data_IF_221916900182
#
_entry.id   IF_221916900182
#
_cell.length_a   1.000
_cell.length_b   1.000
_cell.length_c   1.000
_cell.angle_alpha   90.00
_cell.angle_beta   90.00
_cell.angle_gamma   90.00
#
_symmetry.space_group_name_H-M   'P 1'
#
loop_
_entity.id
_entity.type
_entity.pdbx_description
1 polymer ?
#
# COMPACT_ATOMS: atom_id res chain seq x y z
N UNK A 1 43.54 -37.59 34.02
CA UNK A 1 44.62 -37.05 34.65
C UNK A 1 44.58 -35.81 35.44
N UNK A 2 43.54 -35.31 36.53
CA UNK A 2 44.35 -34.85 37.29
C UNK A 2 44.57 -33.54 37.73
N UNK A 3 44.40 -32.32 37.72
CA UNK A 3 44.58 -31.73 39.22
C UNK A 3 45.75 -30.63 39.06
N UNK A 4 45.81 -29.14 39.55
CA UNK A 4 45.32 -28.16 40.71
C UNK A 4 45.93 -26.97 40.47
N UNK A 5 45.49 -26.13 41.27
CA UNK A 5 45.27 -25.35 42.73
C UNK A 5 44.77 -24.17 42.77
N UNK A 6 43.94 -24.12 43.69
CA UNK A 6 43.76 -22.56 44.17
C UNK A 6 44.72 -22.46 45.28
N UNK A 7 44.08 -21.20 45.70
CA UNK A 7 44.38 -20.89 47.33
C UNK A 7 43.40 -19.24 47.39
N UNK A 8 42.11 -19.86 48.14
CA UNK A 8 42.35 -19.17 49.60
C UNK A 8 42.80 -17.97 50.19
N UNK A 9 41.83 -17.56 51.27
CA UNK A 9 41.33 -17.89 52.38
C UNK A 9 40.28 -16.69 52.61
N UNK A 10 39.02 -16.26 53.50
CA UNK A 10 38.30 -15.77 53.88
C UNK A 10 39.30 -15.88 55.28
N UNK A 11 38.85 -15.38 57.08
CA UNK A 11 37.78 -15.42 57.40
C UNK A 11 37.27 -14.14 58.23
N UNK A 12 36.55 -13.67 59.02
CA UNK A 12 35.34 -13.80 60.22
C UNK A 12 34.50 -13.06 60.10
N UNK A 13 33.47 -13.35 60.40
CA UNK A 13 32.44 -12.32 61.18
C UNK A 13 32.77 -11.95 62.71
N UNK A 14 31.64 -10.78 63.04
CA UNK A 14 31.00 -10.68 64.62
C UNK A 14 31.15 -9.14 64.68
N UNK A 15 30.02 -8.57 65.39
CA UNK A 15 28.72 -8.80 65.93
C UNK A 15 28.66 -7.68 66.74
N UNK A 16 26.92 -7.92 67.14
CA UNK A 16 26.58 -7.00 67.90
C UNK A 16 26.22 -5.71 67.29
N UNK A 17 25.39 -4.66 67.36
CA UNK A 17 23.97 -4.59 68.26
C UNK A 17 23.58 -3.61 69.45
N UNK A 18 22.07 -3.58 69.16
CA UNK A 18 21.46 -2.78 70.10
C UNK A 18 21.20 -1.26 70.17
N UNK A 19 19.53 -0.77 70.28
CA UNK A 19 19.32 0.30 70.82
C UNK A 19 19.21 1.21 69.98
N UNK A 20 17.42 1.93 70.34
CA UNK A 20 17.03 3.10 70.38
C UNK A 20 17.42 3.98 70.97
N UNK A 21 17.89 5.30 70.14
CA UNK A 21 17.28 6.38 70.79
C UNK A 21 16.44 7.36 70.05
N UNK A 22 14.69 7.80 70.68
CA UNK A 22 14.06 8.46 70.19
C UNK A 22 14.14 9.63 70.97
N UNK A 23 14.12 10.99 70.35
CA UNK A 23 14.42 12.26 70.96
C UNK A 23 13.83 13.00 69.77
N UNK A 24 12.64 13.83 69.98
CA UNK A 24 11.79 15.00 69.95
C UNK A 24 11.76 15.16 68.37
N UNK A 25 10.90 15.75 67.55
CA UNK A 25 10.10 17.12 67.50
C UNK A 25 11.28 18.24 67.20
N UNK A 26 10.51 19.30 66.54
CA UNK A 26 9.25 19.45 65.93
C UNK A 26 9.50 20.49 64.49
N UNK A 27 8.13 20.85 64.33
CA UNK A 27 7.75 21.87 62.78
C UNK A 27 7.94 21.33 61.91
N UNK A 28 7.12 21.69 61.07
CA UNK A 28 6.53 20.79 59.66
C UNK A 28 6.72 22.17 58.53
N UNK A 29 7.38 21.47 57.34
CA UNK A 29 6.68 22.51 56.01
C UNK A 29 5.91 21.43 55.15
N UNK A 30 5.16 21.56 54.67
CA UNK A 30 4.19 21.17 53.68
C UNK A 30 4.66 21.10 52.62
N UNK A 31 5.15 20.09 51.78
CA UNK A 31 5.54 20.59 50.05
C UNK A 31 4.25 18.88 49.42
N UNK A 32 3.06 19.45 49.16
CA UNK A 32 2.17 18.85 48.64
C UNK A 32 2.55 18.63 47.05
N UNK A 33 3.81 17.95 46.81
CA UNK A 33 4.21 17.98 45.43
C UNK A 33 3.51 17.42 44.54
N UNK A 34 2.11 17.31 43.85
CA UNK A 34 0.95 17.23 43.04
C UNK A 34 1.79 16.18 42.17
N UNK A 35 2.17 14.52 42.31
CA UNK A 35 2.66 14.03 41.30
C UNK A 35 1.44 13.70 39.64
N UNK A 36 1.66 14.77 38.94
CA UNK A 36 1.18 14.10 37.86
C UNK A 36 1.29 12.99 37.45
N UNK A 37 -0.29 11.94 38.11
CA UNK A 37 -0.20 10.85 36.99
C UNK A 37 -0.74 11.44 35.67
N UNK A 38 0.59 11.35 34.63
CA UNK A 38 0.10 11.07 33.21
C UNK A 38 -0.55 10.06 32.92
N UNK A 39 -1.88 9.42 33.39
CA UNK A 39 -2.66 8.43 32.60
C UNK A 39 -2.65 8.40 30.92
N UNK A 40 -1.80 8.04 30.12
CA UNK A 40 -2.59 7.95 28.64
C UNK A 40 -3.41 7.93 28.56
N UNK A 41 -4.04 8.65 27.90
CA UNK A 41 -5.33 8.89 27.57
C UNK A 41 -5.74 7.74 25.97
N UNK A 42 -6.00 6.92 25.85
CA UNK A 42 -6.61 6.23 25.39
C UNK A 42 -7.45 6.90 24.63
N UNK A 43 -7.48 7.24 22.65
CA UNK A 43 -7.58 8.25 22.34
C UNK A 43 -9.42 7.74 22.25
N UNK A 44 -10.63 8.67 23.07
CA UNK A 44 -11.78 8.19 22.52
C UNK A 44 -12.14 8.47 21.04
N UNK A 45 -12.33 7.44 21.07
CA UNK A 45 -13.24 7.51 19.21
C UNK A 45 -14.15 8.97 19.06
N UNK A 46 -13.92 9.58 18.17
CA UNK A 46 -14.79 10.75 18.20
C UNK A 46 -16.09 10.80 17.22
N UNK A 47 -17.22 11.22 17.94
CA UNK A 47 -18.13 11.28 17.34
C UNK A 47 -18.67 10.93 15.76
N UNK A 48 -17.76 11.56 15.31
CA UNK A 48 -17.59 12.03 13.78
C UNK A 48 -17.13 10.40 13.31
N UNK A 49 -16.19 9.71 14.13
CA UNK A 49 -15.20 8.18 13.57
C UNK A 49 -16.69 7.05 13.50
N UNK A 50 -17.98 7.22 14.28
CA UNK A 50 -18.57 6.65 14.23
C UNK A 50 -19.54 6.69 13.36
N UNK A 51 -20.26 7.64 13.13
CA UNK A 51 -20.65 8.15 11.78
C UNK A 51 -20.18 8.19 10.33
N UNK A 52 -18.58 8.36 10.15
CA UNK A 52 -18.00 7.41 9.13
C UNK A 52 -18.15 6.49 9.15
N UNK A 53 -18.15 5.59 10.07
CA UNK A 53 -18.21 4.15 10.24
C UNK A 53 -19.21 3.56 9.61
N UNK A 54 -20.85 4.23 10.40
CA UNK A 54 -21.81 3.47 10.40
C UNK A 54 -22.25 4.17 8.26
N UNK A 55 -21.98 4.63 7.84
CA UNK A 55 -21.92 5.26 6.37
C UNK A 55 -20.95 4.80 5.73
N UNK A 56 -19.81 4.39 5.71
CA UNK A 56 -19.47 2.99 5.07
C UNK A 56 -19.71 1.94 5.31
N UNK A 57 -20.08 1.54 6.10
CA UNK A 57 -20.91 0.21 6.06
C UNK A 57 -22.16 0.07 5.45
N UNK A 58 -22.97 1.17 5.19
CA UNK A 58 -23.85 1.41 3.77
C UNK A 58 -23.38 1.26 2.56
N UNK A 59 -22.67 2.07 2.64
CA UNK A 59 -22.07 2.03 1.06
C UNK A 59 -21.32 1.11 0.84
N UNK A 60 -20.65 0.07 1.62
CA UNK A 60 -20.11 -1.09 0.97
C UNK A 60 -20.87 -2.03 1.09
N UNK A 61 -22.33 -2.06 1.64
CA UNK A 61 -23.71 -2.98 1.35
C UNK A 61 -23.81 -2.54 0.33
N UNK A 62 -24.30 -1.51 0.10
CA UNK A 62 -25.05 -0.85 -1.45
C UNK A 62 -23.92 -1.00 -2.77
N UNK A 63 -22.66 -1.41 -2.55
CA UNK A 63 -21.65 -0.88 -3.75
C UNK A 63 -20.81 -2.33 -3.99
N UNK A 64 -19.95 -2.74 -2.66
CA UNK A 64 -19.07 -3.54 -2.63
C UNK A 64 -19.43 -5.05 -2.58
N UNK A 65 -20.08 -5.44 -1.90
CA UNK A 65 -21.13 -6.78 -1.37
C UNK A 65 -20.87 -7.52 -2.46
N UNK A 66 -21.49 -7.46 -3.92
CA UNK A 66 -21.56 -8.05 -4.78
C UNK A 66 -20.24 -9.19 -5.05
N UNK A 67 -18.98 -8.13 -5.24
CA UNK A 67 -17.68 -9.13 -5.25
C UNK A 67 -16.87 -8.92 -4.45
N UNK A 68 -16.88 -8.08 -3.25
CA UNK A 68 -16.18 -8.55 -1.84
C UNK A 68 -16.91 -9.20 -0.85
N UNK A 69 -18.12 -9.58 -0.95
CA UNK A 69 -18.59 -10.80 -0.34
C UNK A 69 -18.78 -9.59 1.25
N UNK A 70 -19.62 -10.16 2.02
CA UNK A 70 -20.65 -9.80 3.13
C UNK A 70 -19.68 -9.45 4.17
N UNK A 71 -18.74 -10.12 4.07
CA UNK A 71 -17.45 -9.96 4.95
C UNK A 71 -16.28 -10.06 4.85
N UNK A 72 -15.83 -9.06 3.48
CA UNK A 72 -15.22 -9.16 2.84
C UNK A 72 -13.99 -10.09 2.39
N UNK A 73 -14.80 -11.22 2.19
CA UNK A 73 -14.12 -12.51 1.95
C UNK A 73 -13.60 -12.64 0.38
N UNK A 74 -14.25 -11.50 -0.19
CA UNK A 74 -13.70 -11.94 -2.02
C UNK A 74 -14.35 -13.31 -2.71
N UNK A 75 -13.47 -13.20 -3.65
CA UNK A 75 -13.07 -14.51 -4.27
C UNK A 75 -11.99 -14.60 -5.28
N UNK A 76 -10.89 -15.04 -4.96
CA UNK A 76 -9.95 -14.63 -4.97
C UNK A 76 -9.58 -15.91 -6.41
N UNK A 77 -8.60 -15.34 -7.24
CA UNK A 77 -7.87 -14.37 -7.19
C UNK A 77 -8.92 -12.79 -7.96
N UNK A 78 -10.29 -13.21 -8.62
CA UNK A 78 -10.94 -12.55 -9.38
C UNK A 78 -10.95 -11.69 -8.86
N UNK A 79 -11.85 -11.15 -7.13
CA UNK A 79 -12.27 -10.43 -6.19
C UNK A 79 -11.49 -10.78 -5.26
N UNK A 80 -10.29 -9.76 -4.79
CA UNK A 80 -9.34 -9.81 -4.14
C UNK A 80 -10.14 -9.92 -2.43
N UNK A 81 -10.23 -10.84 -1.39
CA UNK A 81 -10.22 -10.56 0.13
C UNK A 81 -9.80 -8.83 0.73
N UNK A 82 -10.77 -8.37 1.08
CA UNK A 82 -10.88 -7.31 2.11
C UNK A 82 -10.54 -7.51 3.72
N UNK A 83 -10.76 -8.17 4.34
CA UNK A 83 -10.60 -9.14 5.55
C UNK A 83 -9.48 -9.63 5.37
N UNK A 84 -8.43 -8.99 6.39
CA UNK A 84 -6.93 -9.27 6.76
C UNK A 84 -6.33 -9.00 5.43
N UNK A 85 -6.45 -8.55 5.27
CA UNK A 85 -5.30 -7.66 4.00
C UNK A 85 -4.59 -6.49 4.27
N UNK A 86 -3.69 -6.84 4.44
CA UNK A 86 -2.13 -6.07 4.43
C UNK A 86 -2.48 -4.75 3.44
N UNK A 87 -2.56 -4.99 2.04
CA UNK A 87 -2.58 -4.12 1.43
C UNK A 87 -3.67 -2.76 1.85
N UNK A 88 -4.25 -3.12 2.73
CA UNK A 88 -5.07 -1.83 3.05
C UNK A 88 -4.43 -1.06 3.92
N UNK A 89 -3.21 -0.84 4.52
CA UNK A 89 -2.42 -0.40 5.48
C UNK A 89 -2.36 1.27 4.36
N UNK A 90 -2.23 0.81 3.25
CA UNK A 90 -2.09 2.40 2.49
C UNK A 90 -3.21 3.24 1.94
N UNK A 91 -3.73 4.43 2.68
CA UNK A 91 -4.75 5.11 2.40
C UNK A 91 -5.29 5.25 1.15
N UNK A 92 -4.04 6.03 0.70
CA UNK A 92 -3.74 6.86 -0.58
C UNK A 92 -4.77 5.86 -1.98
N UNK A 93 -3.91 4.73 -2.14
CA UNK A 93 -4.50 3.77 -2.29
C UNK A 93 -5.58 3.12 -2.46
N UNK A 94 -6.47 2.91 -1.33
CA UNK A 94 -7.68 2.56 -1.66
C UNK A 94 -9.01 3.71 -2.02
N UNK A 95 -7.93 5.03 -1.55
CA UNK A 95 -9.32 6.20 -2.40
C UNK A 95 -8.74 6.09 -4.03
N UNK A 96 -7.56 5.95 -4.41
CA UNK A 96 -7.31 5.71 -5.88
C UNK A 96 -8.60 4.81 -6.21
N UNK A 97 -7.94 3.42 -5.90
CA UNK A 97 -8.81 2.46 -6.37
C UNK A 97 -10.46 2.57 -6.34
N UNK A 98 -11.36 3.19 -5.42
CA UNK A 98 -12.50 3.47 -5.44
C UNK A 98 -12.64 4.51 -6.31
N UNK A 99 -11.65 5.46 -6.61
CA UNK A 99 -12.26 6.84 -7.27
C UNK A 99 -11.84 6.24 -8.69
N UNK A 100 -10.58 5.38 -8.88
CA UNK A 100 -10.79 5.60 -10.81
C UNK A 100 -10.51 4.32 -10.72
N UNK A 101 -11.37 3.08 -10.33
CA UNK A 101 -11.22 2.09 -10.25
C UNK A 101 -9.79 0.84 -10.39
N UNK A 102 -9.81 -0.76 -10.47
CA UNK A 102 -8.82 -1.30 -10.67
C UNK A 102 -9.16 -2.67 -11.54
N UNK A 103 -9.07 -3.26 -11.92
CA UNK A 103 -9.14 -4.38 -12.78
C UNK A 103 -10.65 -4.35 -13.37
N UNK A 104 -11.46 -5.40 -12.60
CA UNK A 104 -12.65 -5.37 -12.41
C UNK A 104 -13.60 -4.69 -11.88
N UNK A 105 -12.90 -4.27 -10.52
CA UNK A 105 -13.54 -2.65 -10.17
C UNK A 105 -14.14 -2.03 -10.62
N UNK A 106 -15.12 -0.92 -10.97
CA UNK A 106 -15.48 -0.18 -12.06
C UNK A 106 -14.62 1.19 -10.59
N UNK A 107 -14.90 2.04 -11.26
CA UNK A 107 -14.54 3.87 -10.59
C UNK A 107 -16.08 3.92 -10.07
N UNK A 108 -15.78 4.41 -8.92
CA UNK A 108 -16.83 4.83 -8.62
C UNK A 108 -18.19 6.48 -8.01
N UNK A 109 -17.54 7.10 -9.61
CA UNK A 109 -17.92 8.44 -9.62
C UNK A 109 -19.03 9.35 -9.17
N UNK A 110 -19.92 8.78 -8.64
CA UNK A 110 -21.29 9.25 -7.83
C UNK A 110 -20.97 9.60 -6.88
N UNK A 111 -19.94 8.81 -5.73
CA UNK A 111 -19.55 8.87 -4.70
C UNK A 111 -18.86 10.26 -4.27
N UNK A 112 -19.39 10.94 -3.21
CA UNK A 112 -18.45 12.07 -2.53
C UNK A 112 -17.12 11.35 -1.67
N UNK A 113 -16.45 13.05 -2.07
CA UNK A 113 -15.13 12.96 -1.62
C UNK A 113 -15.52 12.31 0.09
N UNK A 114 -16.12 12.68 0.64
CA UNK A 114 -16.97 12.29 2.02
C UNK A 114 -17.72 10.61 2.32
N UNK A 115 -18.07 10.52 0.93
CA UNK A 115 -18.56 9.13 1.07
C UNK A 115 -17.46 8.31 0.81
N UNK A 116 -16.30 8.35 -0.24
CA UNK A 116 -14.94 7.64 -0.42
C UNK A 116 -14.42 7.49 0.95
N UNK A 117 -14.04 8.40 1.71
CA UNK A 117 -13.21 8.90 3.03
C UNK A 117 -13.87 7.77 4.42
N UNK A 118 -15.59 7.90 4.01
CA UNK A 118 -16.41 6.44 5.00
C UNK A 118 -16.21 5.47 4.92
N UNK A 119 -16.31 5.37 3.22
CA UNK A 119 -15.95 3.72 2.88
C UNK A 119 -14.82 3.02 3.02
N UNK A 120 -13.67 4.09 2.74
CA UNK A 120 -12.25 3.78 2.65
C UNK A 120 -12.00 3.41 4.26
N UNK A 121 -12.75 4.36 5.28
CA UNK A 121 -12.27 4.29 6.80
C UNK A 121 -13.28 2.86 7.17
N UNK A 122 -14.26 2.71 7.18
CA UNK A 122 -14.95 1.21 7.11
C UNK A 122 -13.87 -0.09 6.47
N UNK A 123 -13.79 0.07 5.61
CA UNK A 123 -12.99 -1.16 5.16
C UNK A 123 -11.85 -1.54 5.65
N UNK A 124 -11.26 -0.52 5.95
CA UNK A 124 -9.86 -0.48 6.95
C UNK A 124 -10.25 -0.64 8.60
N UNK A 125 -10.88 -0.75 8.82
CA UNK A 125 -10.91 -1.45 10.12
C UNK A 125 -12.34 -2.01 10.13
N UNK A 126 -12.70 -3.14 9.18
CA UNK A 126 -14.09 -3.77 9.28
C UNK A 126 -13.12 -5.41 9.55
N UNK A 127 -14.13 -6.05 10.26
CA UNK A 127 -13.66 -7.49 10.46
C UNK A 127 -12.31 -7.85 11.09
N UNK A 128 -11.04 -7.90 10.43
CA UNK A 128 -9.74 -8.31 11.52
C UNK A 128 -8.93 -7.08 10.58
N UNK A 129 -9.56 -6.34 9.85
CA UNK A 129 -8.34 -4.89 9.99
C UNK A 129 -8.50 -3.83 10.68
N UNK A 130 -7.40 -3.41 11.03
CA UNK A 130 -7.20 -2.29 12.13
C UNK A 130 -6.31 -0.78 11.50
N UNK A 131 -6.32 -0.36 10.56
CA UNK A 131 -5.45 0.82 9.66
C UNK A 131 -5.91 1.76 10.11
N UNK A 132 -6.60 2.13 10.73
CA UNK A 132 -7.28 3.72 10.94
C UNK A 132 -7.85 4.26 10.03
N UNK A 133 -8.45 5.57 10.41
CA UNK A 133 -9.34 6.16 9.48
C UNK A 133 -8.73 6.79 8.57
N UNK A 134 -9.75 7.34 7.58
CA UNK A 134 -9.07 8.13 6.06
C UNK A 134 -10.00 9.64 6.18
N UNK A 135 -9.42 10.58 6.23
CA UNK A 135 -10.57 11.55 6.14
C UNK A 135 -10.62 12.44 4.71
N UNK A 136 -11.89 12.89 4.89
CA UNK A 136 -12.45 13.71 3.60
C UNK A 136 -10.86 14.75 3.00
N UNK A 137 -10.59 15.21 3.70
CA UNK A 137 -9.11 16.13 3.12
C UNK A 137 -8.27 15.54 2.58
N UNK A 138 -7.89 14.03 3.20
CA UNK A 138 -6.75 12.92 2.19
C UNK A 138 -7.47 12.47 0.99
N UNK A 139 -8.92 12.29 1.42
CA UNK A 139 -9.44 12.29 -0.27
C UNK A 139 -9.58 13.16 -1.51
N UNK A 140 -9.14 14.31 -0.63
CA UNK A 140 -9.44 15.67 -1.80
C UNK A 140 -8.10 15.89 -2.38
N UNK A 141 -7.02 15.57 -1.69
CA UNK A 141 -5.63 15.73 -2.11
C UNK A 141 -5.29 14.76 -3.10
N UNK A 142 -5.61 13.59 -2.64
CA UNK A 142 -5.50 12.40 -3.74
C UNK A 142 -6.32 12.42 -5.39
N UNK A 143 -7.36 13.19 -5.34
CA UNK A 143 -8.04 14.01 -5.95
C UNK A 143 -7.38 14.82 -6.82
N UNK A 144 -7.38 16.00 -6.20
CA UNK A 144 -6.41 16.78 -6.64
C UNK A 144 -4.99 16.96 -7.20
N UNK A 145 -4.24 15.42 -6.67
CA UNK A 145 -3.34 14.94 -7.85
C UNK A 145 -3.41 14.25 -8.66
N UNK A 146 -4.85 13.74 -8.87
CA UNK A 146 -5.35 13.17 -10.05
C UNK A 146 -5.58 14.25 -11.08
N UNK A 147 -6.11 15.35 -10.67
CA UNK A 147 -6.72 16.57 -11.13
C UNK A 147 -5.59 17.69 -11.97
N UNK A 148 -4.65 17.71 -11.12
CA UNK A 148 -3.31 18.19 -11.38
C UNK A 148 -2.61 16.92 -12.54
N UNK A 149 -2.75 15.82 -12.49
CA UNK A 149 -2.93 14.70 -13.53
C UNK A 149 -3.47 15.24 -15.17
N UNK A 150 -4.48 16.01 -14.59
CA UNK A 150 -4.77 16.44 -15.83
C UNK A 150 -3.98 17.76 -16.71
N UNK A 151 -3.68 18.23 -15.75
CA UNK A 151 -2.05 19.07 -17.00
C UNK A 151 -1.24 17.88 -17.14
N UNK A 152 -1.68 17.12 -18.13
CA UNK A 152 -0.86 15.77 -18.08
C UNK A 152 0.33 15.81 -18.97
N UNK A 153 1.37 14.60 -18.62
CA UNK A 153 2.15 14.51 -19.34
C UNK A 153 1.57 12.99 -19.91
N UNK A 154 1.89 12.91 -21.28
CA UNK A 154 1.48 11.77 -21.49
C UNK A 154 2.85 10.67 -21.90
N UNK A 155 2.44 9.74 -21.93
CA UNK A 155 3.45 8.36 -22.05
C UNK A 155 4.19 8.92 -23.86
N UNK A 156 3.66 9.44 -24.53
CA UNK A 156 4.66 9.78 -25.75
C UNK A 156 5.48 11.08 -25.35
N UNK A 157 5.60 12.05 -24.14
CA UNK A 157 6.45 12.78 -23.91
C UNK A 157 7.72 12.45 -23.60
N UNK A 158 8.19 11.14 -23.83
CA UNK A 158 9.47 11.01 -23.14
C UNK A 158 9.82 10.54 -22.14
N UNK A 159 8.26 9.94 -21.18
CA UNK A 159 8.62 9.70 -19.89
C UNK A 159 9.87 8.57 -19.02
N UNK A 160 10.39 7.88 -20.15
CA UNK A 160 11.32 7.28 -19.59
C UNK A 160 13.05 6.83 -19.98
N UNK A 161 13.38 6.17 -20.02
CA UNK A 161 14.78 5.81 -20.63
C UNK A 161 14.85 4.98 -21.17
N UNK A 162 15.99 4.97 -22.47
CA UNK A 162 15.82 3.54 -22.49
C UNK A 162 17.05 2.85 -21.71
N UNK A 163 17.84 2.76 -20.94
CA UNK A 163 18.09 2.36 -19.69
C UNK A 163 17.14 1.80 -19.21
N UNK A 164 16.19 2.33 -18.52
CA UNK A 164 15.53 1.96 -18.19
C UNK A 164 14.72 0.77 -18.80
N UNK A 165 14.16 0.97 -19.70
CA UNK A 165 13.82 -0.29 -20.79
C UNK A 165 14.77 -1.51 -20.50
N UNK A 166 15.54 -1.49 -20.72
CA UNK A 166 16.77 -2.56 -21.38
C UNK A 166 16.53 -3.25 -19.84
N UNK A 167 16.77 -2.71 -18.63
CA UNK A 167 16.44 -3.62 -17.24
C UNK A 167 15.57 -4.05 -17.31
N UNK A 168 14.29 -3.43 -17.93
CA UNK A 168 12.77 -3.55 -17.63
C UNK A 168 12.30 -5.31 -18.29
N UNK A 169 13.15 -4.60 -19.54
CA UNK A 169 13.08 -6.13 -20.56
C UNK A 169 14.02 -7.21 -19.69
N UNK A 170 15.08 -7.00 -19.30
CA UNK A 170 16.04 -8.03 -18.12
C UNK A 170 14.61 -9.00 -17.33
N UNK A 171 14.06 -7.59 -16.72
CA UNK A 171 13.59 -8.35 -15.58
C UNK A 171 11.96 -9.11 -15.95
N UNK A 172 11.14 -8.38 -17.40
CA UNK A 172 10.05 -9.49 -17.70
C UNK A 172 10.72 -10.11 -18.39
N UNK A 173 11.99 -11.24 -18.37
CA UNK A 173 11.86 -12.12 -19.69
C UNK A 173 12.15 -13.12 -18.35
N UNK A 174 12.42 -12.52 -17.09
CA UNK A 174 12.49 -13.63 -16.02
C UNK A 174 11.29 -13.73 -15.29
N UNK A 175 10.29 -12.93 -15.07
CA UNK A 175 8.85 -13.48 -14.19
C UNK A 175 7.66 -13.45 -14.94
N UNK A 176 7.73 -12.75 -16.44
CA UNK A 176 6.53 -12.62 -17.14
C UNK A 176 6.70 -12.95 -18.65
N UNK A 177 7.70 -13.52 -19.61
CA UNK A 177 7.58 -13.91 -20.06
C UNK A 177 7.05 -15.36 -20.79
N UNK A 178 7.08 -16.27 -19.76
CA UNK A 178 6.12 -17.40 -19.85
C UNK A 178 5.30 -17.47 -20.35
N UNK A 179 4.63 -16.49 -19.40
CA UNK A 179 2.68 -16.09 -19.55
C UNK A 179 2.46 -15.64 -20.90
N UNK A 180 3.04 -13.88 -20.93
CA UNK A 180 3.10 -13.11 -22.20
C UNK A 180 3.61 -13.09 -23.24
N UNK A 181 4.73 -13.78 -23.23
CA UNK A 181 5.26 -14.35 -24.56
C UNK A 181 6.94 -13.46 -24.57
N UNK A 182 7.59 -14.18 -24.96
CA UNK A 182 9.16 -13.18 -25.13
C UNK A 182 9.23 -12.16 -25.75
N UNK A 183 7.97 -11.69 -26.32
CA UNK A 183 7.86 -10.29 -27.20
C UNK A 183 6.28 -9.72 -26.58
N UNK A 184 5.88 -9.52 -25.61
CA UNK A 184 4.96 -8.99 -24.83
C UNK A 184 3.68 -9.34 -26.20
N UNK A 185 3.67 -10.18 -26.93
CA UNK A 185 2.71 -10.64 -27.74
C UNK A 185 1.25 -11.33 -27.33
N UNK A 186 1.57 -11.70 -26.51
CA UNK A 186 1.18 -12.89 -24.80
C UNK A 186 1.28 -14.49 -25.60
N UNK A 187 0.48 -15.31 -25.02
CA UNK A 187 0.62 -16.97 -25.71
C UNK A 187 -0.46 -17.09 -26.26
N UNK A 188 -1.09 -16.86 -27.61
CA UNK A 188 -1.59 -16.86 -28.29
C UNK A 188 -1.77 -18.38 -29.10
N UNK A 189 -0.27 -19.24 -29.35
CA UNK A 189 -0.53 -19.99 -29.72
C UNK A 189 0.32 -21.51 -29.87
N UNK A 190 0.79 -21.30 -27.78
CA UNK A 190 1.51 -22.23 -27.33
C UNK A 190 0.28 -23.35 -26.55
N UNK A 191 -0.15 -24.59 -27.22
CA UNK A 191 -1.12 -24.75 -26.56
C UNK A 191 -0.56 -25.69 -25.19
N UNK A 192 0.38 -25.48 -24.42
CA UNK A 192 0.33 -25.96 -23.39
C UNK A 192 0.81 -24.85 -22.42
N UNK A 193 0.58 -23.32 -22.56
CA UNK A 193 0.56 -22.33 -22.08
C UNK A 193 -0.81 -21.83 -22.11
N UNK A 194 -1.32 -20.97 -20.89
CA UNK A 194 -2.41 -20.32 -20.36
C UNK A 194 -2.26 -18.99 -21.59
N UNK A 195 -3.67 -19.14 -21.80
CA UNK A 195 -3.91 -17.86 -22.50
C UNK A 195 -4.15 -16.39 -22.05
N UNK A 196 -2.60 -15.89 -21.92
CA UNK A 196 -2.37 -14.31 -21.56
C UNK A 196 -2.90 -13.22 -22.62
N UNK A 197 -3.06 -12.05 -22.61
CA UNK A 197 -3.25 -11.03 -23.46
C UNK A 197 -1.69 -10.68 -23.88
N UNK A 198 -1.59 -9.65 -24.96
CA UNK A 198 -0.53 -8.79 -25.13
C UNK A 198 -0.10 -7.92 -24.47
N UNK A 199 0.90 -7.95 -24.03
CA UNK A 199 0.76 -6.38 -23.12
C UNK A 199 1.40 -5.03 -23.28
N UNK A 200 2.05 -5.44 -25.00
CA UNK A 200 2.49 -4.03 -25.82
C UNK A 200 1.01 -3.72 -26.82
N UNK A 201 2.02 -2.55 -27.72
CA UNK A 201 1.10 -2.08 -29.30
C UNK A 201 -0.76 -1.61 -28.96
N UNK A 202 -0.83 -1.70 -29.69
CA UNK A 202 -2.27 -1.83 -30.17
C UNK A 202 -2.88 -2.16 -29.17
N UNK A 203 -3.21 -3.36 -28.40
CA UNK A 203 -3.83 -3.60 -27.47
C UNK A 203 -3.51 -3.08 -26.16
N UNK A 204 -2.47 -3.10 -25.66
CA UNK A 204 -2.39 -2.11 -24.68
C UNK A 204 -2.49 -0.90 -24.75
N UNK A 205 -2.74 -0.16 -25.77
CA UNK A 205 -3.19 0.92 -25.84
C UNK A 205 -4.61 1.01 -26.04
N UNK A 206 -5.66 0.30 -26.48
CA UNK A 206 -6.54 0.05 -26.39
C UNK A 206 -7.35 0.05 -24.91
N UNK A 207 -6.50 -0.78 -24.15
CA UNK A 207 -6.54 -1.32 -22.38
C UNK A 207 -6.65 -0.17 -21.60
N UNK A 208 -5.72 0.34 -21.93
CA UNK A 208 -5.21 1.47 -21.18
C UNK A 208 -5.50 2.94 -21.51
N UNK A 209 -5.99 3.26 -22.04
CA UNK A 209 -6.39 4.52 -22.71
C UNK A 209 -7.13 5.47 -21.89
N UNK A 210 -6.61 6.49 -21.79
CA UNK A 210 -7.36 6.97 -20.27
C UNK A 210 -6.82 6.68 -19.21
N UNK A 211 -5.94 6.15 -18.70
CA UNK A 211 -5.59 5.87 -17.31
C UNK A 211 -4.07 6.10 -17.20
N UNK A 212 -3.69 6.31 -15.45
CA UNK A 212 -2.78 6.60 -15.37
C UNK A 212 -1.59 5.60 -15.29
N UNK A 213 -0.01 6.24 -15.37
CA UNK A 213 0.65 5.14 -15.11
C UNK A 213 0.36 4.16 -13.77
N UNK A 214 0.20 5.14 -12.64
CA UNK A 214 0.04 4.53 -11.78
C UNK A 214 -1.56 3.36 -11.70
N UNK A 215 -1.89 3.28 -12.44
CA UNK A 215 -2.88 2.54 -12.12
C UNK A 215 -2.58 1.50 -13.24
N UNK A 216 -1.73 1.12 -13.98
CA UNK A 216 -1.22 -0.04 -14.40
C UNK A 216 0.14 -0.08 -13.48
N UNK A 217 0.71 0.44 -13.37
CA UNK A 217 1.30 -0.18 -12.00
C UNK A 217 0.79 -0.65 -11.06
N UNK A 218 0.40 -0.27 -10.13
CA UNK A 218 -1.04 -0.96 -8.95
C UNK A 218 -1.74 -2.25 -9.40
N UNK A 219 -2.17 -2.31 -10.69
CA UNK A 219 -2.79 -3.28 -11.21
C UNK A 219 -1.60 -4.88 -11.71
N UNK A 220 -0.63 -4.08 -12.10
CA UNK A 220 0.47 -4.98 -12.60
C UNK A 220 1.24 -5.49 -11.13
N UNK A 221 1.49 -4.91 -10.04
CA UNK A 221 1.64 -5.11 -8.58
C UNK A 221 0.88 -6.37 -7.99
N UNK A 222 -0.71 -5.90 -8.07
CA UNK A 222 -1.15 -6.55 -7.47
C UNK A 222 -1.63 -8.15 -8.33
N UNK A 223 -2.00 -8.00 -8.98
CA UNK A 223 -2.14 -9.23 -10.38
C UNK A 223 -1.57 -9.83 -10.85
N UNK A 224 -0.45 -9.63 -10.97
CA UNK A 224 1.04 -10.04 -11.40
C UNK A 224 2.46 -10.74 -10.69
N UNK A 225 3.33 -11.58 -10.87
CA UNK A 225 2.87 -12.40 -11.43
C UNK A 225 1.53 -13.06 -10.92
N UNK A 226 0.97 -14.02 -11.53
CA UNK A 226 -0.31 -14.21 -10.92
C UNK A 226 -0.73 -15.56 -10.01
N UNK A 227 0.18 -16.49 -10.08
CA UNK A 227 0.56 -17.31 -9.19
C UNK A 227 1.58 -16.36 -7.41
N UNK A 228 2.24 -15.30 -7.75
CA UNK A 228 2.57 -14.90 -6.78
C UNK A 228 2.92 -13.11 -6.84
N UNK A 229 1.97 -12.75 -7.32
CA UNK A 229 1.76 -11.27 -6.96
C UNK A 229 2.80 -10.32 -6.03
N UNK A 230 2.63 -9.07 -6.60
CA UNK A 230 3.82 -8.12 -5.38
C UNK A 230 5.44 -9.02 -4.89
N UNK A 231 5.62 -9.98 -5.81
CA UNK A 231 6.89 -10.49 -5.48
C UNK A 231 8.29 -9.77 -6.23
N UNK A 232 8.03 -8.31 -7.01
CA UNK A 232 9.53 -7.64 -7.33
C UNK A 232 9.24 -6.53 -7.02
N UNK A 233 10.92 -5.82 -6.70
CA UNK A 233 10.89 -5.04 -6.22
C UNK A 233 9.97 -3.54 -6.70
N UNK A 234 9.27 -2.59 -5.97
CA UNK A 234 8.92 -1.38 -6.87
C UNK A 234 9.96 -0.97 -8.02
N UNK A 235 10.93 -0.82 -7.70
CA UNK A 235 11.90 -0.80 -9.12
C UNK A 235 11.75 -1.59 -10.55
N UNK A 236 11.78 -2.50 -10.18
CA UNK A 236 11.38 -3.71 -11.18
C UNK A 236 9.72 -3.31 -11.83
N UNK A 237 9.02 -3.04 -11.29
CA UNK A 237 7.96 -2.79 -11.94
C UNK A 237 8.07 -1.64 -12.53
N UNK A 238 8.17 -0.60 -11.95
CA UNK A 238 8.25 0.42 -13.02
C UNK A 238 9.52 0.01 -14.30
N UNK A 239 10.61 -0.32 -14.15
CA UNK A 239 11.17 -0.71 -15.06
C UNK A 239 10.49 -1.38 -16.42
N UNK A 240 10.14 -2.90 -15.61
CA UNK A 240 8.86 -3.75 -16.83
C UNK A 240 7.74 -2.47 -17.38
N UNK A 241 7.60 -1.24 -16.80
CA UNK A 241 6.50 -0.62 -17.87
C UNK A 241 6.98 0.29 -18.52
N UNK A 242 8.57 0.58 -18.20
CA UNK A 242 9.26 1.44 -19.17
C UNK A 242 9.39 0.22 -20.35
N UNK A 243 9.85 -0.69 -19.62
CA UNK A 243 9.92 -1.52 -21.33
C UNK A 243 8.54 -2.13 -22.17
N UNK A 244 7.72 -1.80 -21.59
CA UNK A 244 6.19 -2.15 -21.88
C UNK A 244 6.11 -1.00 -22.85
N UNK A 245 6.21 -0.11 -22.57
CA UNK A 245 5.93 1.60 -23.40
C UNK A 245 6.98 1.68 -24.28
N UNK A 246 8.21 1.28 -24.39
CA UNK A 246 9.42 1.40 -25.42
C UNK A 246 8.92 0.00 -26.43
N UNK A 247 8.44 -1.06 -26.08
CA UNK A 247 8.18 -1.94 -27.22
C UNK A 247 6.97 -2.03 -27.85
N UNK A 248 5.79 -0.79 -26.77
CA UNK A 248 4.59 -0.17 -27.52
C UNK A 248 4.67 0.92 -28.58
N UNK A 249 6.21 1.73 -28.79
CA UNK A 249 6.52 2.59 -29.40
C UNK A 249 6.86 3.96 -28.81
N UNK A 250 6.78 3.97 -27.66
CA UNK A 250 6.64 5.09 -27.08
C UNK A 250 8.14 5.52 -27.21
N UNK A 251 8.21 7.21 -27.45
CA UNK A 251 9.57 7.26 -27.33
C UNK A 251 10.08 7.27 -26.02
N UNK A 252 11.49 6.81 -25.69
CA UNK A 252 12.30 7.53 -24.63
C UNK A 252 12.62 8.92 -24.32
N UNK A 253 12.88 9.57 -22.91
CA UNK A 253 13.20 10.83 -22.64
C UNK A 253 14.49 10.37 -21.81
N UNK A 254 14.73 12.06 -20.53
CA UNK A 254 16.69 12.31 -20.30
C UNK A 254 15.61 11.57 -18.77
N UNK A 255 14.83 11.52 -18.27
CA UNK A 255 14.23 11.13 -16.72
C UNK A 255 13.59 9.45 -16.39
N UNK A 256 14.22 8.90 -15.61
CA UNK A 256 13.47 7.81 -15.35
C UNK A 256 11.83 7.69 -14.47
N UNK A 257 11.35 6.97 -15.36
CA UNK A 257 10.20 6.63 -13.91
C UNK A 257 10.14 6.03 -12.47
N UNK A 258 9.47 7.27 -11.93
CA UNK A 258 9.70 7.14 -10.40
C UNK A 258 9.15 5.55 -10.13
N UNK A 259 9.24 4.72 -9.32
CA UNK A 259 8.92 3.53 -8.87
C UNK A 259 7.58 3.94 -8.04
N UNK A 260 7.08 4.71 -7.76
CA UNK A 260 5.83 5.06 -7.07
C UNK A 260 4.67 5.84 -7.62
N UNK A 261 3.42 5.13 -7.12
CA UNK A 261 2.10 5.92 -7.60
C UNK A 261 1.72 7.31 -7.54
N UNK A 262 2.31 7.95 -6.99
CA UNK A 262 1.79 9.25 -6.94
C UNK A 262 2.88 10.28 -7.89
N UNK A 263 3.99 9.82 -8.17
CA UNK A 263 4.82 10.03 -9.20
C UNK A 263 4.13 10.05 -11.00
N UNK A 264 3.87 8.26 -11.05
CA UNK A 264 2.94 7.89 -12.10
C UNK A 264 1.65 8.11 -12.53
N UNK A 265 1.19 9.02 -11.20
CA UNK A 265 -0.48 8.98 -11.35
C UNK A 265 -0.19 10.21 -12.26
N UNK A 266 0.47 10.92 -12.48
CA UNK A 266 0.59 12.03 -13.28
C UNK A 266 1.10 11.85 -14.93
N UNK A 267 1.08 10.64 -14.76
CA UNK A 267 1.38 10.21 -17.07
C UNK A 267 0.53 9.50 -17.12
N UNK A 268 -0.03 10.04 -18.52
CA UNK A 268 -1.99 9.22 -18.80
C UNK A 268 -1.80 8.46 -19.80
N UNK A 269 -2.07 7.25 -20.29
CA UNK A 269 -1.73 6.15 -21.24
C UNK A 269 -2.80 6.87 -22.00
N UNK A 270 -2.57 7.75 -23.48
CA UNK A 270 -3.14 8.31 -24.51
C UNK A 270 -2.69 7.87 -25.67
N UNK A 271 -3.75 7.65 -26.67
CA UNK A 271 -2.72 7.51 -28.65
C UNK A 271 -2.15 8.77 -28.77
N UNK A 272 -1.40 8.76 -29.77
CA UNK A 272 -0.87 9.50 -30.42
C UNK A 272 -1.99 10.03 -31.42
N UNK A 273 -2.18 11.04 -31.25
CA UNK A 273 -2.61 11.92 -32.44
C UNK A 273 -2.90 12.61 -33.71
#
# INVERSE_FOLDING_TARGET
MWNSRMPTSGPDLRRRGGMAVRWTGWAAIAALGAGCLVFPAAARAQPDDAAISDRGQQLYAEHCTRCHGATGEGNPPTFPALSGNNQLEDAARIVQVIGQGSGNMPPFPTLTTADIAALASYVRNAWTNSFGGVSADTVAAEASLSADADRTTSVWDGVFTDDQAVRGQSAYSGACSFCHGRRLNGAPDDPDMRSSPPLARARFLREWEGRSLATLYEYTRLTMPEDNPNSLADEEYADIIAYLLSASGMPAGDDELAPDSRSLARIVIRQQQ
#
